data_IF_219060241728
#
_entry.id   IF_219060241728
#
_cell.length_a   1.000
_cell.length_b   1.000
_cell.length_c   1.000
_cell.angle_alpha   90.00
_cell.angle_beta   90.00
_cell.angle_gamma   90.00
#
_symmetry.space_group_name_H-M   'P 1'
#
loop_
_entity.id
_entity.type
_entity.pdbx_description
1 polymer ?
#
# COMPACT_ATOMS: atom_id res chain seq x y z
N UNK A 1 5.77 0.65 -4.92
CA UNK A 1 4.63 -0.14 -6.04
C UNK A 1 3.20 -0.15 -5.85
N UNK A 2 2.49 -0.96 -4.79
CA UNK A 2 1.07 -0.72 -4.77
C UNK A 2 0.21 0.98 -4.85
N UNK A 3 0.95 1.52 -3.85
CA UNK A 3 0.24 2.81 -3.39
C UNK A 3 0.63 3.96 -4.56
N UNK A 4 1.87 3.94 -5.22
CA UNK A 4 2.20 4.65 -7.06
C UNK A 4 1.22 4.35 -7.86
N UNK A 5 0.57 2.89 -8.13
CA UNK A 5 -0.18 2.33 -8.65
C UNK A 5 -1.71 3.01 -8.59
N UNK A 6 -2.22 2.72 -7.18
CA UNK A 6 -3.23 3.34 -6.93
C UNK A 6 -3.35 5.21 -7.36
N UNK A 7 -2.45 6.11 -7.33
CA UNK A 7 -2.19 7.18 -7.36
C UNK A 7 -2.09 7.58 -9.36
N UNK A 8 -1.63 6.31 -9.61
CA UNK A 8 -1.65 6.47 -11.68
C UNK A 8 -2.81 6.08 -12.19
N UNK A 9 -3.46 4.86 -11.69
CA UNK A 9 -4.16 4.32 -12.16
C UNK A 9 -6.19 4.84 -11.77
N UNK A 10 -5.96 5.10 -10.98
CA UNK A 10 -7.52 5.42 -9.96
C UNK A 10 -8.77 6.37 -10.56
N UNK A 11 -8.12 7.39 -10.93
CA UNK A 11 -8.32 8.28 -11.99
C UNK A 11 -9.27 7.50 -13.05
N UNK A 12 -8.52 6.93 -13.94
CA UNK A 12 -8.80 6.08 -15.35
C UNK A 12 -9.97 5.02 -14.97
N UNK A 13 -9.67 4.69 -13.60
CA UNK A 13 -10.48 3.31 -13.04
C UNK A 13 -12.13 3.67 -12.68
N UNK A 14 -12.25 5.49 -12.12
CA UNK A 14 -13.38 5.69 -11.90
C UNK A 14 -14.14 6.20 -13.18
N UNK A 15 -13.33 6.75 -13.81
CA UNK A 15 -14.05 7.15 -15.15
C UNK A 15 -14.78 5.93 -15.72
N UNK A 16 -13.90 4.61 -16.37
CA UNK A 16 -14.34 3.82 -16.57
C UNK A 16 -15.11 2.87 -16.22
N UNK A 17 -14.90 2.76 -15.13
CA UNK A 17 -15.97 1.38 -13.94
C UNK A 17 -17.50 2.64 -13.69
N UNK A 18 -17.62 3.76 -13.47
CA UNK A 18 -18.40 4.21 -12.91
C UNK A 18 -18.98 5.32 -13.88
N UNK A 19 -18.26 5.39 -15.50
CA UNK A 19 -18.63 6.94 -15.90
C UNK A 19 -18.57 7.68 -15.10
N UNK A 20 -17.86 8.07 -14.39
CA UNK A 20 -17.76 9.83 -13.32
C UNK A 20 -16.73 10.70 -14.52
N UNK A 21 -17.59 11.50 -14.61
CA UNK A 21 -16.68 12.63 -15.26
C UNK A 21 -15.33 13.25 -14.80
N UNK A 22 -14.17 13.05 -15.70
CA UNK A 22 -12.66 13.34 -15.47
C UNK A 22 -12.37 14.54 -13.98
N UNK A 23 -13.00 15.49 -14.33
CA UNK A 23 -13.13 16.40 -13.06
C UNK A 23 -13.08 15.82 -12.01
N UNK A 24 -14.65 15.25 -11.77
CA UNK A 24 -14.45 14.53 -10.50
C UNK A 24 -13.95 13.46 -10.20
N UNK A 25 -13.51 12.84 -11.00
CA UNK A 25 -12.74 11.41 -11.13
C UNK A 25 -11.37 12.17 -10.25
N UNK A 26 -10.90 12.81 -10.90
CA UNK A 26 -9.48 13.61 -9.99
C UNK A 26 -9.58 14.13 -8.93
N UNK A 27 -10.82 14.61 -8.81
CA UNK A 27 -11.11 14.94 -7.19
C UNK A 27 -10.91 13.90 -6.22
N UNK A 28 -11.84 13.19 -6.49
CA UNK A 28 -12.09 12.35 -5.91
C UNK A 28 -11.07 11.37 -5.60
N UNK A 29 -10.04 11.38 -6.49
CA UNK A 29 -8.40 10.49 -6.70
C UNK A 29 -7.49 11.62 -5.33
N UNK A 30 -7.82 12.99 -4.98
CA UNK A 30 -7.10 13.41 -4.18
C UNK A 30 -7.25 13.40 -2.80
N UNK A 31 -7.94 12.65 -2.17
CA UNK A 31 -8.65 12.61 -1.01
C UNK A 31 -7.40 11.00 -0.60
N UNK A 32 -7.47 10.21 -1.86
CA UNK A 32 -6.84 9.19 -1.18
C UNK A 32 -4.85 9.47 -0.44
N UNK A 33 -4.76 10.59 -1.50
CA UNK A 33 -2.99 10.61 -0.72
C UNK A 33 -3.56 11.35 0.92
N UNK A 34 -4.43 11.84 1.24
CA UNK A 34 -4.76 12.93 2.40
C UNK A 34 -5.08 12.04 3.39
N UNK A 35 -5.83 10.85 2.93
CA UNK A 35 -5.76 9.66 3.80
C UNK A 35 -4.83 8.77 4.42
N UNK A 36 -3.44 8.73 3.10
CA UNK A 36 -2.31 8.46 3.36
C UNK A 36 -1.32 8.78 3.87
N UNK A 37 -1.64 10.18 4.21
CA UNK A 37 -0.56 11.24 4.69
C UNK A 37 -1.29 10.96 6.61
N UNK A 38 -2.45 11.12 6.69
CA UNK A 38 -3.22 10.70 8.03
C UNK A 38 -2.76 9.25 8.35
N UNK A 39 -2.79 8.35 8.11
CA UNK A 39 -1.39 7.22 7.92
C UNK A 39 -0.39 7.24 8.70
N UNK A 40 0.56 8.33 7.73
CA UNK A 40 1.77 7.79 8.57
C UNK A 40 2.14 9.22 9.40
N UNK A 41 0.78 10.03 10.30
CA UNK A 41 0.77 10.28 11.22
C UNK A 41 0.26 9.85 12.38
N UNK A 42 -0.76 8.51 12.20
CA UNK A 42 -1.21 7.87 13.44
C UNK A 42 0.14 6.89 13.70
N UNK A 43 1.05 6.49 12.40
CA UNK A 43 1.91 6.13 12.94
C UNK A 43 2.14 5.46 14.33
N UNK A 44 3.10 6.80 15.23
CA UNK A 44 3.70 6.18 16.53
C UNK A 44 2.66 5.71 17.30
N UNK A 45 1.16 6.10 17.51
CA UNK A 45 -0.39 5.63 18.30
C UNK A 45 -0.54 4.27 17.67
N UNK A 46 -0.22 4.17 16.34
CA UNK A 46 -0.45 2.36 15.96
C UNK A 46 0.49 1.47 16.16
N UNK A 47 1.87 2.05 16.40
CA UNK A 47 3.08 1.25 17.08
C UNK A 47 2.95 0.79 18.16
N UNK A 48 2.30 1.55 19.28
CA UNK A 48 1.96 1.16 20.44
C UNK A 48 1.26 0.38 20.85
N UNK A 49 0.38 0.77 19.90
CA UNK A 49 -0.85 -0.56 20.10
C UNK A 49 -0.17 -1.54 19.72
N UNK A 50 0.73 -2.30 19.08
CA UNK A 50 1.40 -3.05 18.52
C UNK A 50 2.76 -3.70 19.40
N UNK A 51 2.66 -2.59 20.73
CA UNK A 51 3.57 -3.06 21.67
C UNK A 51 4.86 -2.73 20.63
N UNK A 52 5.06 -1.82 20.00
CA UNK A 52 6.10 -1.36 19.61
C UNK A 52 6.85 -2.23 18.68
N UNK A 53 6.30 -3.29 18.07
CA UNK A 53 7.01 -4.56 17.17
C UNK A 53 6.33 -4.16 15.80
N UNK A 54 7.30 -3.26 15.47
CA UNK A 54 7.43 -2.59 13.88
C UNK A 54 6.59 -3.98 12.95
N UNK A 55 7.25 -5.35 12.90
CA UNK A 55 6.88 -6.32 11.82
C UNK A 55 5.07 -6.75 12.00
N UNK A 56 4.68 -6.68 13.54
CA UNK A 56 2.91 -6.91 13.84
C UNK A 56 2.52 -6.05 13.20
N UNK A 57 2.60 -4.35 13.48
CA UNK A 57 1.97 -3.41 12.18
C UNK A 57 1.94 -3.51 11.04
N UNK A 58 3.33 -3.79 10.49
CA UNK A 58 3.39 -4.55 9.04
C UNK A 58 2.59 -5.60 8.50
N UNK A 59 2.47 -6.39 9.58
CA UNK A 59 1.58 -7.68 9.21
C UNK A 59 -0.06 -7.36 9.11
N UNK A 60 -0.43 -6.36 10.32
CA UNK A 60 -1.56 -5.76 10.21
C UNK A 60 -2.27 -5.11 9.52
N UNK A 61 -1.39 -4.17 8.87
CA UNK A 61 -1.53 -3.06 7.72
C UNK A 61 -1.91 -3.84 6.19
N UNK A 62 -0.99 -4.91 5.86
CA UNK A 62 -1.12 -5.91 5.24
C UNK A 62 -2.53 -7.05 4.77
N UNK A 63 -2.72 -7.11 6.54
CA UNK A 63 -4.02 -7.33 6.66
C UNK A 63 -5.43 -6.95 5.59
N UNK A 64 -5.32 -5.51 6.67
CA UNK A 64 -6.22 -4.78 6.23
C UNK A 64 -6.70 -4.65 4.36
N UNK A 65 -5.25 -4.64 3.90
CA UNK A 65 -5.68 -4.08 2.15
C UNK A 65 -5.48 -5.89 1.69
N UNK A 66 -5.73 -6.61 2.08
CA UNK A 66 -6.05 -7.87 1.64
C UNK A 66 -7.82 -7.97 1.92
N UNK A 67 -8.36 -7.77 3.03
CA UNK A 67 -10.02 -7.38 2.86
C UNK A 67 -10.43 -6.28 2.04
N UNK A 68 -9.55 -5.04 2.21
CA UNK A 68 -10.17 -3.72 1.34
C UNK A 68 -9.72 -4.41 -0.39
N UNK A 69 -8.68 -5.32 -0.56
CA UNK A 69 -8.83 -5.60 -2.07
C UNK A 69 -10.12 -6.84 -2.47
N UNK A 70 -10.09 -7.74 -1.43
CA UNK A 70 -10.99 -8.60 -1.75
C UNK A 70 -12.38 -7.67 -2.08
N UNK A 71 -13.06 -6.96 -1.24
CA UNK A 71 -14.19 -5.99 -1.41
C UNK A 71 -14.27 -5.18 -2.68
N UNK A 72 -12.70 -5.08 -3.23
CA UNK A 72 -12.43 -4.44 -4.41
C UNK A 72 -12.66 -5.36 -5.76
N UNK A 73 -12.53 -6.37 -5.43
CA UNK A 73 -13.27 -7.79 -6.34
C UNK A 73 -14.53 -7.70 -6.51
N UNK A 74 -15.50 -7.54 -5.77
CA UNK A 74 -16.82 -7.55 -6.35
C UNK A 74 -17.26 -6.56 -7.39
N UNK A 75 -17.78 -7.13 -8.19
CA UNK A 75 -18.32 -6.56 -9.26
C UNK A 75 -19.55 -5.26 -9.08
N UNK A 76 -20.41 -5.11 -7.57
CA UNK A 76 -21.41 -4.71 -7.35
C UNK A 76 -20.86 -3.57 -6.26
N UNK A 77 -20.05 -3.16 -6.33
CA UNK A 77 -19.44 -1.82 -5.17
C UNK A 77 -19.82 -0.49 -6.16
N UNK A 78 -20.33 0.45 -4.37
CA UNK A 78 -20.80 1.32 -5.20
C UNK A 78 -19.14 2.66 -5.62
N UNK A 79 -19.04 3.67 -6.33
CA UNK A 79 -17.97 4.64 -5.71
C UNK A 79 -17.11 4.93 -4.64
N UNK A 80 -18.57 5.39 -3.92
CA UNK A 80 -17.94 5.63 -2.45
C UNK A 80 -17.16 4.43 -1.53
N UNK A 81 -17.82 3.62 -1.43
CA UNK A 81 -17.15 2.09 -0.98
C UNK A 81 -15.84 2.00 -1.63
N UNK A 82 -15.45 2.03 -3.01
CA UNK A 82 -14.42 2.01 -3.56
C UNK A 82 -13.28 3.08 -3.46
N UNK A 83 -14.21 4.57 -3.17
CA UNK A 83 -13.21 5.14 -2.61
C UNK A 83 -12.32 4.78 -1.31
N UNK A 84 -13.19 4.64 0.00
CA UNK A 84 -13.21 4.32 1.33
C UNK A 84 -11.90 3.02 0.87
N UNK A 85 -12.52 1.80 0.30
CA UNK A 85 -10.95 0.62 0.30
C UNK A 85 -9.90 1.42 -0.41
N UNK A 86 -10.19 2.01 -1.67
CA UNK A 86 -8.48 2.38 -2.06
C UNK A 86 -7.79 3.58 -0.88
N UNK A 87 -8.56 4.49 -0.37
CA UNK A 87 -7.92 4.91 0.76
C UNK A 87 -7.34 3.95 2.03
N UNK A 88 -8.17 3.22 2.15
CA UNK A 88 -7.43 2.37 3.14
C UNK A 88 -6.33 1.11 2.91
N UNK A 89 -6.56 1.41 1.98
CA UNK A 89 -5.18 0.21 1.28
C UNK A 89 -3.70 1.35 0.66
N UNK A 90 -4.04 2.40 0.78
CA UNK A 90 -3.42 3.30 0.30
C UNK A 90 -2.52 3.95 1.30
N UNK A 91 -3.68 4.47 2.78
CA UNK A 91 -2.76 4.56 4.41
C UNK A 91 -2.04 3.36 4.96
N UNK A 92 -2.50 2.38 4.44
CA UNK A 92 -1.92 1.00 4.94
C UNK A 92 -0.45 0.87 4.55
N UNK A 93 -0.46 0.73 3.05
CA UNK A 93 1.05 1.20 2.54
C UNK A 93 1.65 2.06 2.89
N UNK A 94 1.05 3.45 3.20
CA UNK A 94 2.02 4.37 3.37
C UNK A 94 2.24 4.23 5.30
N UNK A 95 1.65 3.32 6.28
CA UNK A 95 2.16 3.20 7.42
C UNK A 95 3.04 2.13 7.32
N UNK A 96 3.08 1.36 5.97
CA UNK A 96 4.01 0.04 6.04
C UNK A 96 5.70 1.22 5.31
N UNK A 97 5.56 1.97 4.35
CA UNK A 97 6.24 2.44 4.04
C UNK A 97 7.06 3.61 5.08
N UNK A 98 6.48 3.87 6.04
CA UNK A 98 7.13 4.78 7.26
C UNK A 98 7.80 3.49 8.52
N UNK A 99 7.72 2.54 8.62
CA UNK A 99 8.48 1.35 8.67
C UNK A 99 9.66 1.05 8.35
N UNK A 100 9.48 0.89 7.00
CA UNK A 100 10.31 0.18 6.38
C UNK A 100 11.44 1.51 5.64
N UNK A 101 11.00 2.66 5.54
CA UNK A 101 11.71 3.56 4.60
C UNK A 101 12.24 4.51 5.68
N UNK A 102 11.94 4.67 6.98
CA UNK A 102 11.88 5.46 7.96
C UNK A 102 12.48 4.85 9.32
N UNK A 103 11.85 4.14 9.37
CA UNK A 103 12.42 3.81 10.84
C UNK A 103 13.05 2.63 10.83
N UNK A 104 13.10 1.77 10.13
CA UNK A 104 14.23 0.59 9.85
C UNK A 104 15.40 1.50 9.52
N UNK A 105 15.88 2.09 8.83
CA UNK A 105 17.08 2.50 8.72
C UNK A 105 18.16 3.48 9.58
N UNK A 106 16.80 3.54 10.60
CA UNK A 106 17.25 4.35 11.77
C UNK A 106 18.11 3.64 13.14
N UNK A 107 17.73 1.79 12.40
CA UNK A 107 18.45 1.38 13.35
C UNK A 107 20.12 0.97 13.02
N UNK A 108 20.44 1.19 12.13
CA UNK A 108 22.05 1.65 11.57
C UNK A 108 22.21 2.62 11.97
N UNK A 109 22.02 3.54 11.84
CA UNK A 109 22.37 5.17 12.67
C UNK A 109 23.78 4.70 13.26
N UNK A 110 23.71 4.39 14.44
CA UNK A 110 24.88 3.64 15.21
C UNK A 110 26.35 3.42 14.45
N UNK A 111 25.81 2.46 13.45
CA UNK A 111 27.35 2.18 12.81
C UNK A 111 27.63 3.26 11.04
N UNK A 112 26.92 4.68 11.44
CA UNK A 112 26.92 5.65 10.18
C UNK A 112 26.66 5.03 9.32
N UNK A 113 25.78 4.27 9.27
CA UNK A 113 25.32 3.52 7.54
C UNK A 113 23.74 3.44 7.63
N UNK A 114 23.07 4.69 8.21
CA UNK A 114 21.67 4.64 7.64
C UNK A 114 21.39 5.44 6.34
N UNK A 115 22.43 6.07 6.32
CA UNK A 115 21.92 6.71 4.86
C UNK A 115 22.04 5.80 3.90
N UNK A 116 23.21 4.50 3.59
CA UNK A 116 23.48 3.89 2.34
C UNK A 116 22.04 2.71 2.83
N UNK A 117 21.75 2.63 3.75
CA UNK A 117 20.45 1.62 4.03
C UNK A 117 19.65 2.17 3.62
N UNK A 118 19.21 3.35 3.88
CA UNK A 118 18.02 4.05 3.28
C UNK A 118 17.94 4.41 2.02
N UNK A 119 19.17 4.57 1.01
CA UNK A 119 19.34 4.40 -0.53
C UNK A 119 18.92 3.34 -0.96
N UNK A 120 19.88 2.28 -0.41
CA UNK A 120 19.21 0.92 -0.73
C UNK A 120 17.84 0.46 -1.00
N UNK A 121 17.22 0.92 -0.07
CA UNK A 121 15.90 0.35 0.10
C UNK A 121 14.98 1.21 -0.61
N UNK A 122 15.15 2.50 -0.56
CA UNK A 122 14.52 3.65 -1.61
C UNK A 122 14.85 3.10 -3.36
N UNK A 123 15.90 2.39 -3.31
CA UNK A 123 15.98 2.22 -4.90
C UNK A 123 15.24 0.83 -5.23
N UNK A 124 15.36 0.27 -4.43
CA UNK A 124 14.28 -1.19 -4.75
C UNK A 124 12.97 -1.12 -4.62
N UNK A 125 12.70 0.07 -3.78
CA UNK A 125 10.97 0.60 -3.63
C UNK A 125 11.27 1.20 -4.88
N UNK A 126 11.91 2.06 -5.60
CA UNK A 126 11.07 3.10 -6.82
C UNK A 126 11.73 2.00 -8.37
N UNK A 127 12.66 1.07 -8.35
CA UNK A 127 12.66 -0.05 -8.86
C UNK A 127 11.23 -1.25 -9.00
N UNK A 128 11.05 -1.22 -8.02
CA UNK A 128 9.46 -1.65 -7.98
C UNK A 128 8.38 -0.86 -8.53
N UNK A 129 7.94 0.00 -7.78
CA UNK A 129 7.01 0.96 -8.56
C UNK A 129 7.29 0.98 -10.01
N UNK A 130 8.39 1.22 -10.56
CA UNK A 130 8.21 1.68 -12.37
C UNK A 130 7.83 0.20 -12.52
N UNK A 131 8.60 -0.70 -12.54
CA UNK A 131 8.03 -2.48 -12.70
C UNK A 131 6.95 -2.45 -12.90
N UNK A 132 6.21 -2.44 -11.69
CA UNK A 132 4.75 -2.79 -11.63
C UNK A 132 3.94 -1.77 -12.20
N UNK A 133 4.31 -0.71 -12.37
CA UNK A 133 3.88 0.55 -13.27
C UNK A 133 3.14 0.23 -14.40
N UNK A 134 4.34 -0.42 -15.26
CA UNK A 134 4.28 -1.06 -16.48
C UNK A 134 3.63 -2.38 -16.30
N UNK A 135 3.78 -3.20 -15.16
CA UNK A 135 2.91 -4.52 -15.52
C UNK A 135 1.69 -4.29 -15.26
N UNK A 136 1.43 -3.47 -14.35
CA UNK A 136 -0.13 -3.33 -14.27
C UNK A 136 -1.04 -2.11 -15.30
N UNK A 137 -0.07 -1.57 -15.92
CA UNK A 137 -0.71 -1.16 -17.71
C UNK A 137 -1.34 -2.06 -18.53
N UNK A 138 -0.07 -2.98 -18.76
CA UNK A 138 -0.65 -4.48 -19.44
C UNK A 138 -2.07 -4.93 -18.55
N UNK A 139 -1.61 -5.12 -17.63
CA UNK A 139 -2.91 -6.16 -16.47
C UNK A 139 -4.69 -5.45 -16.86
N UNK A 140 -4.41 -4.04 -17.19
CA UNK A 140 -5.27 -3.20 -17.00
C UNK A 140 -5.92 -3.79 -18.43
N UNK A 141 -5.07 -3.30 -19.28
CA UNK A 141 -5.85 -3.47 -20.57
C UNK A 141 -5.66 -4.72 -21.31
N UNK A 142 -5.11 -6.53 -20.69
CA UNK A 142 -5.91 -7.36 -20.94
C UNK A 142 -7.18 -7.68 -19.81
N UNK A 143 -6.58 -7.94 -18.71
CA UNK A 143 -7.63 -8.04 -17.91
C UNK A 143 -8.38 -7.76 -17.21
N UNK A 144 -8.38 -6.24 -17.34
CA UNK A 144 -9.15 -5.33 -16.28
C UNK A 144 -8.53 -4.76 -15.17
N UNK A 145 -9.33 -4.19 -14.53
CA UNK A 145 -8.88 -3.90 -12.90
C UNK A 145 -9.45 -4.91 -11.99
N UNK A 146 -10.16 -6.27 -12.18
CA UNK A 146 -10.09 -7.24 -11.74
C UNK A 146 -8.83 -7.92 -11.49
N UNK A 147 -8.10 -7.90 -12.34
CA UNK A 147 -6.37 -8.62 -12.37
C UNK A 147 -5.54 -7.91 -11.07
N UNK A 148 -5.95 -6.37 -11.27
CA UNK A 148 -5.27 -5.31 -10.64
C UNK A 148 -5.06 -5.66 -9.35
N UNK A 149 -6.88 -5.78 -8.78
CA UNK A 149 -7.25 -5.74 -7.30
C UNK A 149 -6.88 -7.12 -6.36
N UNK A 150 -6.96 -8.38 -7.82
CA UNK A 150 -6.17 -9.35 -7.18
C UNK A 150 -4.99 -9.70 -6.63
N UNK A 151 -3.86 -8.70 -7.55
CA UNK A 151 -2.67 -8.93 -7.30
C UNK A 151 -2.38 -8.39 -6.39
N UNK A 152 -3.04 -6.73 -6.16
CA UNK A 152 -2.84 -6.19 -4.49
C UNK A 152 -3.17 -7.54 -3.42
N UNK A 153 -4.22 -8.09 -3.32
CA UNK A 153 -4.51 -8.88 -2.56
C UNK A 153 -3.28 -10.37 -2.21
N UNK A 154 -3.05 -10.79 -3.69
CA UNK A 154 -1.66 -11.88 -3.21
C UNK A 154 -0.18 -11.29 -2.86
N UNK A 155 -0.52 -9.85 -3.39
CA UNK A 155 1.14 -9.17 -3.01
C UNK A 155 1.11 -9.10 -1.16
N UNK A 156 -0.16 -8.71 -1.08
CA UNK A 156 -0.07 -8.61 0.33
C UNK A 156 -0.49 -9.81 1.36
N UNK A 157 -1.18 -10.79 0.68
CA UNK A 157 -0.83 -12.09 1.48
C UNK A 157 0.68 -12.47 1.27
N UNK A 158 1.64 -12.60 0.46
CA UNK A 158 2.60 -12.97 0.57
C UNK A 158 3.49 -12.24 1.38
N UNK A 159 3.03 -10.68 1.78
CA UNK A 159 3.76 -10.15 2.46
C UNK A 159 3.25 -10.65 3.91
N UNK A 160 2.36 -10.54 4.35
CA UNK A 160 1.90 -11.20 5.93
C UNK A 160 2.29 -12.61 6.08
N UNK A 161 2.76 -13.19 4.97
CA UNK A 161 3.16 -14.60 5.78
C UNK A 161 5.00 -14.40 5.70
N UNK A 162 5.65 -13.09 4.86
CA UNK A 162 7.05 -12.78 5.46
C UNK A 162 7.23 -12.39 6.68
N UNK A 163 6.10 -11.30 7.21
CA UNK A 163 6.62 -10.65 8.20
C UNK A 163 5.87 -11.24 9.46
N UNK A 164 5.04 -12.31 9.45
CA UNK A 164 5.03 -13.37 10.48
C UNK A 164 5.98 -14.47 10.68
N UNK A 165 6.47 -14.88 9.67
CA UNK A 165 7.83 -15.76 9.83
C UNK A 165 8.91 -14.88 10.51
N UNK A 166 8.85 -13.65 10.38
CA UNK A 166 10.26 -13.33 11.46
C UNK A 166 9.59 -12.54 12.46
N UNK A 167 8.59 -12.78 12.74
CA UNK A 167 7.59 -12.26 14.24
C UNK A 167 8.07 -13.84 14.55
N UNK A 168 8.10 -14.41 14.78
CA UNK A 168 7.86 -16.34 14.91
C UNK A 168 9.54 -15.71 15.30
N UNK A 169 10.49 -16.19 14.46
CA UNK A 169 12.06 -15.84 14.54
C UNK A 169 12.72 -15.26 15.37
N UNK A 170 11.84 -13.81 15.69
CA UNK A 170 12.32 -12.95 17.08
C UNK A 170 11.61 -12.95 18.23
N UNK A 171 10.82 -14.00 18.28
CA UNK A 171 10.42 -14.77 19.21
C UNK A 171 10.92 -15.71 20.47
N UNK A 172 11.06 -16.39 19.41
CA UNK A 172 12.31 -17.74 19.42
C UNK A 172 13.69 -17.16 19.73
#
# INVERSE_FOLDING_TARGET
MIKDNISLWMTVFFVDQYAIDLNASAAFVLFIPIVGFLGRIAYPMLNKLCKNQEYKLASRAFILCIVASVILLSKAISPIVAIVCLSLIYAAISVVNTVFLSVFPLQYAKNGNQSSVSGIMDFFTYMGAGIGSLCYGYMVSWFGYFAMFLSYAVVSVISVIIMEKKIIRKNS
#
